data_IF_861943551118
#
_entry.id   IF_861943551118
#
_cell.length_a   1.000
_cell.length_b   1.000
_cell.length_c   1.000
_cell.angle_alpha   90.00
_cell.angle_beta   90.00
_cell.angle_gamma   90.00
#
_symmetry.space_group_name_H-M   'P 1'
#
loop_
_entity.id
_entity.type
_entity.pdbx_description
1 polymer ?
#
# COMPACT_ATOMS: atom_id res chain seq x y z
N UNK A 1 -20.09 -19.24 33.95
CA UNK A 1 -20.63 -19.33 32.57
C UNK A 1 -19.59 -18.49 32.08
N UNK A 2 -18.57 -19.39 31.07
CA UNK A 2 -17.42 -18.77 30.27
C UNK A 2 -17.53 -17.73 29.55
N UNK A 3 -17.09 -16.69 29.30
CA UNK A 3 -17.52 -15.44 28.32
C UNK A 3 -16.34 -16.26 26.77
N UNK A 4 -17.10 -16.33 26.00
CA UNK A 4 -15.81 -16.96 24.60
C UNK A 4 -15.17 -15.41 24.21
N UNK A 5 -14.12 -15.33 24.66
CA UNK A 5 -12.99 -14.79 23.98
C UNK A 5 -13.06 -15.08 22.46
N UNK A 6 -13.38 -14.06 21.47
CA UNK A 6 -13.41 -14.67 19.96
C UNK A 6 -12.33 -14.19 19.72
N UNK A 7 -11.29 -14.96 19.65
CA UNK A 7 -9.54 -15.03 19.02
C UNK A 7 -10.06 -15.03 17.01
N UNK A 8 -9.98 -13.53 17.15
CA UNK A 8 -9.76 -14.17 15.12
C UNK A 8 -8.79 -15.19 14.83
N UNK A 9 -9.20 -15.61 13.86
CA UNK A 9 -8.42 -17.44 13.45
C UNK A 9 -7.29 -16.68 13.06
N UNK A 10 -5.99 -17.28 13.90
CA UNK A 10 -4.53 -17.32 13.43
C UNK A 10 -4.06 -17.09 11.84
N UNK A 11 -4.22 -15.85 11.35
CA UNK A 11 -3.99 -15.79 10.00
C UNK A 11 -2.40 -16.51 10.11
N UNK A 12 -2.34 -17.86 8.70
CA UNK A 12 -0.71 -18.16 8.56
C UNK A 12 0.01 -17.05 8.63
N UNK A 13 1.21 -16.24 9.34
CA UNK A 13 1.61 -15.33 9.51
C UNK A 13 2.46 -14.84 7.60
N UNK A 14 2.24 -15.58 6.91
CA UNK A 14 3.01 -15.50 5.50
C UNK A 14 2.50 -14.76 4.79
N UNK A 15 1.08 -14.98 4.54
CA UNK A 15 0.02 -14.10 3.96
C UNK A 15 0.03 -12.68 4.39
N UNK A 16 -0.07 -12.60 5.87
CA UNK A 16 -0.12 -11.27 6.39
C UNK A 16 0.76 -10.15 5.78
N UNK A 17 1.86 -10.39 5.27
CA UNK A 17 2.89 -9.42 4.56
C UNK A 17 1.94 -8.89 3.21
N UNK A 18 1.43 -9.39 2.21
CA UNK A 18 0.91 -9.37 1.41
C UNK A 18 -0.34 -8.49 1.51
N UNK A 19 -1.33 -9.10 2.70
CA UNK A 19 -1.74 -8.24 2.97
C UNK A 19 -1.62 -6.88 3.87
N UNK A 20 -0.83 -6.58 4.35
CA UNK A 20 -0.28 -5.60 5.15
C UNK A 20 0.15 -4.32 4.08
N UNK A 21 0.53 -4.93 2.94
CA UNK A 21 1.24 -4.17 1.87
C UNK A 21 -0.27 -3.83 1.00
N UNK A 22 -1.17 -4.40 0.37
CA UNK A 22 -2.65 -4.20 0.01
C UNK A 22 -3.67 -3.53 1.24
N UNK A 23 -3.14 -3.39 2.50
CA UNK A 23 -3.30 -2.18 3.13
C UNK A 23 -2.96 -1.55 3.30
N UNK A 24 -2.03 -0.73 2.86
CA UNK A 24 -0.59 0.30 2.53
C UNK A 24 -1.37 1.03 1.47
N UNK A 25 -1.48 0.40 0.90
CA UNK A 25 -1.88 0.77 -0.89
C UNK A 25 -3.26 1.33 -0.89
N UNK A 26 -3.75 0.58 -0.16
CA UNK A 26 -5.43 0.59 0.04
C UNK A 26 -5.53 2.45 0.87
N UNK A 27 -5.22 2.47 1.75
CA UNK A 27 -5.28 3.17 2.83
C UNK A 27 -4.17 4.61 2.14
N UNK A 28 -3.36 4.29 1.58
CA UNK A 28 -2.91 5.27 0.78
C UNK A 28 -3.41 5.88 -0.16
N UNK A 29 -4.12 5.39 -1.14
CA UNK A 29 -5.05 5.68 -2.34
C UNK A 29 -5.94 6.39 -1.93
N UNK A 30 -7.22 5.91 -0.85
CA UNK A 30 -8.15 6.31 0.09
C UNK A 30 -7.64 7.68 0.20
N UNK A 31 -6.45 8.02 0.96
CA UNK A 31 -5.93 9.05 1.43
C UNK A 31 -6.26 10.26 0.66
N UNK A 32 -5.16 9.76 -0.85
CA UNK A 32 -5.33 10.91 -2.21
C UNK A 32 -6.80 11.04 -2.35
N UNK A 33 -8.11 10.61 -2.66
CA UNK A 33 -8.97 10.35 -3.13
C UNK A 33 -9.65 11.59 -2.26
N UNK A 34 -9.47 11.69 -0.45
CA UNK A 34 -9.81 12.52 0.36
C UNK A 34 -9.66 13.99 -0.16
N UNK A 35 -8.22 13.87 -0.14
CA UNK A 35 -7.75 15.04 0.02
C UNK A 35 -7.39 15.57 -1.22
N UNK A 36 -7.71 14.81 -1.89
CA UNK A 36 -7.22 15.87 -3.92
C UNK A 36 -7.94 16.74 -3.83
N UNK A 37 -9.01 17.15 -3.70
CA UNK A 37 -9.81 18.47 -3.51
C UNK A 37 -9.28 19.65 -2.54
N UNK A 38 -8.64 19.30 -1.74
CA UNK A 38 -7.74 20.21 -0.44
C UNK A 38 -6.39 20.60 -1.16
N UNK A 39 -5.92 20.14 -2.40
CA UNK A 39 -4.45 20.52 -2.61
C UNK A 39 -4.92 21.83 -3.20
N UNK A 40 -3.73 22.98 -2.97
CA UNK A 40 -3.35 24.19 -3.01
C UNK A 40 -2.53 23.88 -4.01
N UNK A 41 -1.77 25.04 -4.41
CA UNK A 41 -0.34 25.52 -5.18
C UNK A 41 0.73 25.14 -4.41
N UNK A 42 0.38 25.66 -3.01
CA UNK A 42 1.92 25.57 -1.92
C UNK A 42 2.09 23.95 -1.56
N UNK A 43 0.68 22.97 -1.76
CA UNK A 43 1.23 21.54 -1.29
C UNK A 43 0.89 20.59 -1.95
N UNK A 44 0.96 20.83 -3.44
CA UNK A 44 0.53 20.24 -4.72
C UNK A 44 1.73 19.38 -4.60
N UNK A 45 3.04 19.73 -5.08
CA UNK A 45 3.87 18.91 -5.17
C UNK A 45 4.45 17.82 -4.15
N UNK A 46 3.87 18.04 -3.17
CA UNK A 46 3.99 16.88 -2.00
C UNK A 46 2.76 16.03 -2.20
N UNK A 47 1.67 16.55 -2.47
CA UNK A 47 0.17 15.86 -2.60
C UNK A 47 0.53 14.81 -4.00
N UNK A 48 1.39 15.59 -5.02
CA UNK A 48 1.60 14.95 -6.50
C UNK A 48 2.85 13.59 -6.29
N UNK A 49 3.85 13.99 -5.39
CA UNK A 49 5.11 12.77 -4.99
C UNK A 49 4.07 11.83 -4.07
N UNK A 50 3.23 12.10 -2.97
CA UNK A 50 3.01 10.85 -2.00
C UNK A 50 1.61 10.29 -3.37
N UNK A 51 1.06 10.72 -4.00
CA UNK A 51 0.01 9.86 -4.65
C UNK A 51 1.16 9.05 -5.81
N UNK A 52 1.46 9.48 -6.63
CA UNK A 52 2.57 8.77 -7.57
C UNK A 52 3.66 7.59 -6.81
N UNK A 53 3.67 7.78 -5.46
CA UNK A 53 4.51 6.98 -4.53
C UNK A 53 3.54 5.96 -4.50
N UNK A 54 1.96 5.97 -3.92
CA UNK A 54 0.80 4.99 -3.89
C UNK A 54 0.58 4.45 -4.86
N UNK A 55 0.56 5.04 -6.46
CA UNK A 55 0.14 4.36 -7.67
C UNK A 55 1.78 3.27 -7.81
N UNK A 56 2.90 3.94 -7.53
CA UNK A 56 3.96 3.11 -8.34
C UNK A 56 4.24 1.93 -7.24
N UNK A 57 3.71 1.74 -6.07
CA UNK A 57 3.44 0.34 -4.78
C UNK A 57 2.48 -0.33 -5.34
N UNK A 58 1.20 0.15 -5.86
CA UNK A 58 0.56 -0.45 -6.37
C UNK A 58 0.66 -0.97 -7.48
N UNK A 59 1.17 -0.83 -8.57
CA UNK A 59 2.13 -1.15 -9.86
C UNK A 59 2.83 -2.39 -9.92
N UNK A 60 4.16 -2.09 -8.60
CA UNK A 60 5.07 -2.93 -7.82
C UNK A 60 4.48 -4.08 -7.66
N UNK A 61 2.98 -4.12 -7.08
CA UNK A 61 1.96 -5.46 -6.20
C UNK A 61 1.40 -5.97 -7.19
N UNK A 62 1.00 -5.15 -8.37
CA UNK A 62 0.46 -5.79 -9.54
C UNK A 62 1.03 -6.72 -10.64
N UNK A 63 2.58 -6.04 -10.31
CA UNK A 63 3.79 -6.62 -11.18
C UNK A 63 4.16 -7.75 -10.36
N UNK A 64 4.29 -8.77 -9.50
CA UNK A 64 4.47 -9.10 -8.07
C UNK A 64 3.65 -10.12 -8.32
N UNK A 65 2.35 -10.06 -8.35
CA UNK A 65 0.89 -10.94 -8.09
C UNK A 65 0.65 -11.65 -9.16
N UNK A 66 0.90 -11.17 -11.13
CA UNK A 66 1.31 -11.68 -12.01
C UNK A 66 2.26 -12.49 -12.44
N UNK A 67 3.68 -12.25 -11.95
CA UNK A 67 4.77 -12.73 -13.01
C UNK A 67 5.02 -13.33 -11.45
N UNK A 68 4.58 -13.50 -9.96
CA UNK A 68 5.48 -14.42 -9.24
C UNK A 68 4.38 -14.65 -8.32
N UNK A 69 3.53 -14.37 -7.87
CA UNK A 69 2.92 -15.01 -6.81
C UNK A 69 1.80 -15.81 -7.03
N UNK A 70 0.49 -14.82 -8.35
CA UNK A 70 -0.31 -16.05 -8.79
C UNK A 70 0.13 -17.22 -9.27
N UNK A 71 1.07 -16.82 -10.33
CA UNK A 71 1.61 -18.52 -11.00
C UNK A 71 1.89 -19.06 -10.24
N UNK A 72 2.77 -19.41 -9.01
CA UNK A 72 2.96 -20.02 -7.76
C UNK A 72 1.84 -20.47 -7.10
N UNK A 73 1.35 -19.98 -6.88
CA UNK A 73 -0.41 -20.26 -6.23
C UNK A 73 -1.28 -20.80 -6.88
N UNK A 74 -1.39 -20.91 -8.20
CA UNK A 74 -2.61 -21.23 -9.20
C UNK A 74 -2.50 -22.55 -9.10
N UNK A 75 -1.36 -23.93 -8.50
CA UNK A 75 -1.93 -24.87 -7.99
C UNK A 75 -2.33 -25.57 -7.03
N UNK A 76 -2.53 -23.90 -6.52
CA UNK A 76 -3.77 -24.52 -5.10
C UNK A 76 -5.26 -23.52 -5.03
N UNK A 77 -5.09 -22.85 -6.46
CA UNK A 77 -6.49 -22.49 -7.06
C UNK A 77 -6.56 -21.65 -8.29
N UNK A 78 -6.83 -22.76 -9.31
CA UNK A 78 -6.90 -21.88 -10.69
C UNK A 78 -7.35 -20.58 -11.14
N UNK A 79 -8.10 -19.80 -10.39
CA UNK A 79 -9.01 -18.60 -10.27
C UNK A 79 -8.27 -18.09 -10.27
N UNK A 80 -6.91 -17.69 -9.87
CA UNK A 80 -5.91 -17.15 -9.85
C UNK A 80 -4.91 -16.80 -11.24
N UNK A 81 -5.23 -17.62 -11.91
CA UNK A 81 -4.46 -17.66 -13.33
C UNK A 81 -5.37 -16.62 -14.22
N UNK A 82 -6.84 -16.17 -13.89
CA UNK A 82 -7.99 -15.19 -14.43
C UNK A 82 -7.62 -14.22 -14.10
N UNK A 83 -6.90 -14.13 -12.60
CA UNK A 83 -6.51 -12.47 -12.66
C UNK A 83 -5.61 -11.34 -13.11
N UNK A 84 -4.66 -11.86 -13.96
CA UNK A 84 -4.03 -10.80 -15.03
C UNK A 84 -5.00 -10.38 -16.17
N UNK A 85 -6.47 -10.52 -16.06
CA UNK A 85 -6.90 -9.43 -17.26
C UNK A 85 -7.10 -8.42 -16.31
N UNK A 86 -8.10 -8.49 -15.21
CA UNK A 86 -8.09 -7.50 -14.38
C UNK A 86 -6.84 -6.64 -14.17
N UNK A 87 -5.58 -7.09 -13.77
CA UNK A 87 -5.22 -6.65 -13.41
C UNK A 87 -4.12 -5.55 -14.76
N UNK A 88 -4.77 -6.32 -15.60
CA UNK A 88 -4.28 -5.22 -17.45
C UNK A 88 -5.35 -3.86 -16.97
N UNK A 89 -6.58 -3.75 -17.15
CA UNK A 89 -7.34 -2.77 -16.76
C UNK A 89 -6.98 -1.59 -15.70
N UNK A 90 -6.32 -2.47 -14.76
CA UNK A 90 -6.19 -1.61 -13.34
C UNK A 90 -4.74 -0.67 -13.60
N UNK A 91 -4.13 -1.28 -14.48
CA UNK A 91 -2.50 -0.96 -14.74
C UNK A 91 -2.97 0.40 -15.73
N UNK A 92 -4.06 0.22 -16.81
CA UNK A 92 -4.13 1.23 -17.58
C UNK A 92 -4.62 2.65 -16.84
N UNK A 93 -5.68 2.38 -15.89
CA UNK A 93 -6.09 3.49 -14.92
C UNK A 93 -5.14 3.70 -14.17
N UNK A 94 -3.66 3.15 -13.70
CA UNK A 94 -2.52 3.04 -13.24
C UNK A 94 -1.43 4.48 -13.77
N UNK A 95 -1.52 4.08 -15.19
CA UNK A 95 -1.25 4.59 -16.41
C UNK A 95 -1.16 6.41 -16.50
N UNK A 96 -2.84 6.11 -16.91
CA UNK A 96 -3.54 7.13 -16.66
C UNK A 96 -3.37 8.50 -15.57
N UNK A 97 -3.52 7.45 -14.30
CA UNK A 97 -3.16 8.79 -12.99
C UNK A 97 -1.88 8.97 -13.29
N UNK A 98 -1.20 8.34 -13.18
CA UNK A 98 0.53 8.81 -13.62
C UNK A 98 0.73 10.07 -14.29
N UNK A 99 -0.40 9.96 -15.76
CA UNK A 99 0.47 10.86 -16.51
C UNK A 99 -0.22 12.24 -16.36
N UNK A 100 -1.84 12.05 -15.91
CA UNK A 100 -2.59 13.41 -15.16
C UNK A 100 -2.13 13.75 -13.56
N UNK A 101 -1.44 13.58 -12.90
CA UNK A 101 -0.75 13.44 -11.62
C UNK A 101 0.46 14.27 -12.24
N UNK A 102 1.67 13.25 -13.81
CA UNK A 102 2.78 14.51 -14.20
C UNK A 102 1.97 16.22 -14.92
N UNK A 103 1.07 16.07 -15.13
CA UNK A 103 0.41 16.69 -16.28
C UNK A 103 -0.24 17.74 -15.06
N UNK A 104 -0.42 17.86 -13.91
CA UNK A 104 -1.25 18.64 -12.85
C UNK A 104 0.18 19.33 -12.12
N UNK A 105 1.27 18.73 -11.97
CA UNK A 105 2.50 18.97 -11.57
C UNK A 105 3.31 20.02 -12.04
N UNK A 106 3.02 20.00 -13.76
CA UNK A 106 3.65 20.82 -14.09
C UNK A 106 2.05 22.27 -14.34
N UNK A 107 1.55 22.27 -14.28
CA UNK A 107 -0.07 23.03 -14.77
C UNK A 107 0.58 23.62 -13.25
N UNK A 108 0.43 25.55 -14.31
CA UNK A 108 0.47 26.38 -12.99
C UNK A 108 -0.79 27.04 -12.69
N UNK A 109 -1.88 26.59 -12.56
CA UNK A 109 -3.40 26.78 -12.73
C UNK A 109 -3.58 26.65 -10.85
N UNK A 110 -4.29 26.77 -10.62
CA UNK A 110 -4.71 26.75 -9.34
C UNK A 110 -5.68 25.51 -9.16
N UNK A 111 -6.24 25.13 -10.47
CA UNK A 111 -7.34 24.06 -10.32
C UNK A 111 -6.96 22.47 -10.91
N UNK A 112 -5.78 22.32 -9.46
CA UNK A 112 -5.50 20.55 -9.71
C UNK A 112 -6.38 19.57 -9.52
N UNK A 113 -7.71 20.42 -8.77
CA UNK A 113 -8.36 19.27 -8.05
C UNK A 113 -9.32 18.40 -9.23
N UNK A 114 -10.14 18.53 -10.14
CA UNK A 114 -11.05 18.16 -10.66
C UNK A 114 -10.89 16.46 -11.27
N UNK A 115 -9.61 16.91 -12.39
CA UNK A 115 -9.58 15.65 -13.05
C UNK A 115 -8.50 14.74 -11.90
N UNK A 116 -7.61 15.03 -11.28
CA UNK A 116 -7.02 14.65 -10.71
C UNK A 116 -7.74 13.72 -9.31
N UNK A 117 -8.96 14.27 -8.58
CA UNK A 117 -9.69 13.71 -7.67
C UNK A 117 -10.70 12.37 -8.47
N UNK A 118 -11.43 13.07 -9.63
CA UNK A 118 -11.92 12.25 -10.54
C UNK A 118 -10.99 10.64 -10.77
N UNK A 119 -10.04 11.06 -11.50
CA UNK A 119 -9.24 9.80 -11.57
C UNK A 119 -9.03 9.18 -10.39
N UNK A 120 -8.51 9.60 -9.54
CA UNK A 120 -8.22 8.94 -8.02
C UNK A 120 -9.40 8.26 -7.66
N UNK A 121 -10.19 8.68 -7.70
CA UNK A 121 -12.00 8.09 -7.47
C UNK A 121 -12.43 6.85 -8.48
N UNK A 122 -11.90 6.98 -9.53
CA UNK A 122 -11.48 6.22 -10.48
C UNK A 122 -10.89 5.09 -10.04
N UNK A 123 -9.41 4.78 -9.73
CA UNK A 123 -8.36 4.22 -9.37
C UNK A 123 -9.01 3.55 -8.26
N UNK A 124 -9.49 4.27 -7.24
CA UNK A 124 -9.63 3.42 -6.03
C UNK A 124 -10.97 2.48 -5.85
N UNK A 125 -12.17 3.19 -7.30
CA UNK A 125 -12.86 2.02 -7.47
C UNK A 125 -13.06 0.78 -8.26
N UNK A 126 -11.73 0.82 -8.65
CA UNK A 126 -10.68 -0.68 -9.61
C UNK A 126 -10.23 -1.60 -8.06
N UNK A 127 -9.62 -0.59 -7.14
CA UNK A 127 -8.33 -1.11 -6.71
C UNK A 127 -9.30 -1.90 -5.33
N UNK A 128 -9.72 -1.47 -4.90
CA UNK A 128 -10.80 -1.88 -3.61
C UNK A 128 -11.35 -2.90 -4.28
N UNK A 129 -12.29 -3.22 -4.83
CA UNK A 129 -13.03 -4.97 -5.41
C UNK A 129 -12.27 -5.82 -5.65
N UNK A 130 -11.19 -5.10 -6.30
CA UNK A 130 -9.92 -6.15 -6.62
C UNK A 130 -9.20 -6.88 -5.34
N UNK A 131 -9.04 -6.32 -4.73
CA UNK A 131 -8.00 -6.47 -3.26
C UNK A 131 -8.77 -7.09 -2.52
N UNK A 132 -10.48 -6.99 -2.37
CA UNK A 132 -11.23 -7.88 -1.62
C UNK A 132 -11.28 -9.04 -2.42
N UNK A 133 -11.74 -8.84 -3.49
CA UNK A 133 -11.62 -10.34 -4.25
C UNK A 133 -10.10 -11.57 -3.77
N UNK A 134 -9.15 -10.52 -4.06
CA UNK A 134 -7.70 -11.53 -3.98
C UNK A 134 -7.62 -11.73 -2.64
N UNK A 135 -7.74 -11.43 -1.64
CA UNK A 135 -8.07 -11.13 -0.16
C UNK A 135 -8.76 -12.44 0.09
N UNK A 136 -9.76 -12.58 -0.97
CA UNK A 136 -11.04 -13.68 -0.36
C UNK A 136 -10.64 -15.09 -1.15
N UNK A 137 -9.84 -15.13 -2.40
CA UNK A 137 -9.32 -16.11 -2.92
C UNK A 137 -7.63 -16.71 -2.05
N UNK A 138 -6.86 -15.42 -1.88
CA UNK A 138 -5.50 -16.02 -0.98
C UNK A 138 -6.31 -16.40 0.61
N UNK A 139 -7.09 -16.28 1.32
CA UNK A 139 -7.62 -17.03 2.51
C UNK A 139 -8.36 -18.33 2.13
N UNK A 140 -8.67 -18.56 1.00
CA UNK A 140 -9.08 -19.69 0.78
C UNK A 140 -8.24 -21.07 0.37
N UNK A 141 -7.12 -20.78 0.38
CA UNK A 141 -5.50 -21.35 -0.01
C UNK A 141 -5.28 -21.46 1.11
N UNK A 142 -4.88 -20.05 1.80
CA UNK A 142 -3.81 -20.34 2.79
C UNK A 142 -3.88 -21.36 3.83
N UNK A 143 -4.21 -22.14 4.14
CA UNK A 143 -4.70 -23.80 4.88
C UNK A 143 -3.53 -24.44 4.05
N UNK A 144 -3.75 -24.84 2.99
CA UNK A 144 -3.00 -25.50 2.02
C UNK A 144 -1.68 -24.54 1.26
N UNK A 145 -1.44 -23.64 1.51
CA UNK A 145 -0.03 -23.19 0.71
C UNK A 145 1.21 -23.87 1.32
N UNK A 146 2.06 -24.74 0.95
CA UNK A 146 3.35 -24.92 1.39
C UNK A 146 4.27 -23.69 1.71
N UNK A 147 4.85 -24.28 2.74
CA UNK A 147 6.01 -23.23 3.56
C UNK A 147 7.09 -22.61 2.04
N UNK A 148 7.49 -23.65 1.85
CA UNK A 148 8.34 -23.17 0.47
C UNK A 148 7.83 -22.10 -0.27
N UNK A 149 6.48 -22.27 -0.63
CA UNK A 149 6.15 -21.73 -1.70
C UNK A 149 6.28 -20.25 -1.11
N UNK A 150 5.87 -20.50 0.20
CA UNK A 150 5.27 -18.92 0.53
C UNK A 150 6.71 -17.97 0.97
N UNK A 151 8.26 -19.06 1.16
CA UNK A 151 9.43 -18.27 0.94
C UNK A 151 9.90 -18.04 0.08
N UNK A 152 9.33 -18.10 -1.08
CA UNK A 152 9.90 -18.13 -2.58
C UNK A 152 8.74 -16.37 -2.53
N UNK A 153 7.72 -16.37 -2.13
CA UNK A 153 7.14 -15.08 -2.46
C UNK A 153 7.91 -14.20 -1.73
N UNK A 154 8.04 -14.22 -0.42
CA UNK A 154 8.23 -13.29 0.50
C UNK A 154 10.17 -12.83 0.01
N UNK A 155 10.71 -13.90 -0.37
CA UNK A 155 12.45 -12.88 -0.55
C UNK A 155 12.50 -12.57 -2.05
N UNK A 156 10.68 -12.97 -3.04
CA UNK A 156 10.81 -11.89 -3.94
C UNK A 156 10.02 -10.30 -3.18
N UNK A 157 9.32 -10.53 -2.75
CA UNK A 157 8.99 -8.99 -1.80
C UNK A 157 9.85 -8.55 -1.21
N UNK A 158 10.98 -8.74 -0.58
CA UNK A 158 12.06 -8.33 -0.13
C UNK A 158 12.70 -8.28 -1.30
N UNK A 159 13.49 -8.36 -1.98
CA UNK A 159 13.89 -8.00 -3.26
C UNK A 159 13.38 -6.64 -3.76
N UNK A 160 11.90 -6.74 -4.53
CA UNK A 160 11.12 -5.43 -4.47
C UNK A 160 11.26 -4.76 -3.79
N UNK A 161 11.08 -4.73 -2.54
CA UNK A 161 11.34 -3.59 -1.57
C UNK A 161 12.53 -3.09 -1.78
N UNK A 162 13.34 -3.65 -1.58
CA UNK A 162 14.57 -3.10 -1.47
C UNK A 162 15.19 -2.50 -2.98
N UNK A 163 14.75 -2.43 -4.51
CA UNK A 163 14.92 -2.46 -5.24
C UNK A 163 14.09 -0.70 -4.92
N UNK A 164 12.74 -0.72 -4.76
CA UNK A 164 12.10 0.47 -4.57
C UNK A 164 12.98 1.36 -3.37
N UNK A 165 13.51 1.16 -2.20
CA UNK A 165 14.46 1.76 -1.27
C UNK A 165 15.23 2.11 -1.91
N UNK A 166 16.29 1.96 -2.76
CA UNK A 166 17.20 2.28 -3.83
C UNK A 166 16.58 3.74 -4.40
N UNK A 167 15.32 3.26 -4.95
CA UNK A 167 14.46 4.41 -5.78
C UNK A 167 14.57 5.78 -5.01
N UNK A 168 13.85 5.39 -4.01
CA UNK A 168 12.72 6.61 -3.26
C UNK A 168 13.55 7.03 -2.19
N UNK A 169 14.50 6.36 -1.89
CA UNK A 169 15.17 6.15 0.22
C UNK A 169 14.63 5.29 0.95
N UNK A 170 15.84 4.62 1.65
CA UNK A 170 15.13 3.89 2.98
C UNK A 170 14.49 4.83 3.69
N UNK A 171 14.58 5.70 4.51
CA UNK A 171 13.76 6.13 5.17
C UNK A 171 12.63 6.71 4.52
N UNK A 172 12.26 7.49 3.56
CA UNK A 172 11.32 7.73 2.54
C UNK A 172 10.21 6.40 2.78
N UNK A 173 10.75 5.25 2.13
CA UNK A 173 10.03 4.20 1.95
C UNK A 173 9.60 3.52 3.40
N UNK A 174 10.80 3.29 4.34
CA UNK A 174 10.27 2.83 5.03
C UNK A 174 9.56 3.39 6.23
N UNK A 175 9.61 4.41 6.38
CA UNK A 175 8.33 5.70 7.10
C UNK A 175 6.93 5.68 6.71
N UNK A 176 7.09 5.56 5.09
CA UNK A 176 5.48 5.29 4.35
C UNK A 176 5.01 3.89 4.47
N UNK A 177 5.54 2.94 4.44
CA UNK A 177 5.37 1.70 4.65
C UNK A 177 4.16 1.88 6.10
N UNK A 178 5.50 2.36 7.15
CA UNK A 178 4.80 2.15 9.10
C UNK A 178 3.61 3.61 9.46
N UNK A 179 3.90 4.58 8.48
CA UNK A 179 2.31 5.48 8.69
C UNK A 179 0.99 4.99 8.26
N UNK A 180 1.31 4.66 7.46
CA UNK A 180 -0.23 3.61 6.43
C UNK A 180 -0.60 2.78 7.64
N UNK A 181 0.17 1.77 8.37
CA UNK A 181 -0.52 0.94 9.10
C UNK A 181 -0.94 1.22 10.65
N UNK A 182 -1.66 0.27 11.01
CA UNK A 182 -2.43 0.66 12.43
C UNK A 182 -0.95 0.67 13.56
N UNK A 183 -1.46 1.17 14.88
CA UNK A 183 -0.29 0.87 16.17
C UNK A 183 -0.25 -0.78 16.12
N UNK A 184 -0.75 -1.30 15.97
CA UNK A 184 -0.97 -3.27 16.18
C UNK A 184 -0.63 -3.70 15.44
N UNK A 185 -0.47 -3.20 13.87
CA UNK A 185 0.32 -3.74 12.52
C UNK A 185 1.85 -3.72 12.45
N UNK A 186 2.00 -1.87 12.69
CA UNK A 186 3.10 -1.67 13.20
C UNK A 186 4.11 -2.51 14.05
N UNK A 187 3.58 -3.20 14.84
CA UNK A 187 4.19 -3.77 15.57
C UNK A 187 4.86 -5.63 15.26
N UNK A 188 3.77 -6.07 14.40
CA UNK A 188 3.78 -7.20 13.52
C UNK A 188 4.77 -6.86 11.70
N UNK A 189 4.77 -5.73 11.94
CA UNK A 189 5.51 -5.29 10.69
C UNK A 189 6.23 -3.99 10.31
N UNK A 190 7.89 -3.97 9.62
CA UNK A 190 8.36 -5.27 9.27
C UNK A 190 8.88 -5.91 10.26
N UNK A 191 8.78 -7.26 9.79
CA UNK A 191 9.21 -8.18 10.48
C UNK A 191 11.05 -8.15 11.18
N UNK A 192 11.62 -8.69 12.18
CA UNK A 192 12.26 -8.43 12.59
C UNK A 192 13.31 -7.20 12.97
N UNK A 193 12.45 -6.03 12.73
CA UNK A 193 13.15 -4.52 12.85
C UNK A 193 12.68 -4.25 14.58
N UNK A 194 13.53 -3.99 15.71
CA UNK A 194 13.03 -3.62 16.76
C UNK A 194 12.70 -2.48 16.97
N UNK A 195 11.71 -2.42 17.99
CA UNK A 195 10.53 -1.40 18.35
C UNK A 195 10.63 -0.35 18.00
N UNK A 196 12.23 -0.14 19.12
CA UNK A 196 12.41 1.40 19.39
C UNK A 196 13.46 2.03 17.59
N UNK A 197 13.48 0.96 17.12
CA UNK A 197 14.24 1.35 15.63
C UNK A 197 12.87 2.03 14.86
N UNK A 198 11.81 1.21 14.41
CA UNK A 198 10.46 1.70 14.17
C UNK A 198 10.45 3.22 14.88
N UNK A 199 9.88 3.30 15.87
CA UNK A 199 9.58 4.45 16.67
C UNK A 199 10.87 5.90 15.84
N UNK A 200 12.31 5.50 16.07
CA UNK A 200 12.97 6.43 15.62
C UNK A 200 12.84 6.97 14.06
N UNK A 201 12.68 5.58 13.43
CA UNK A 201 12.14 5.74 11.91
C UNK A 201 11.01 6.28 11.82
N UNK A 202 9.86 5.89 12.50
CA UNK A 202 8.64 7.27 12.47
C UNK A 202 9.31 8.65 12.28
N UNK A 203 9.80 9.34 13.54
CA UNK A 203 9.97 10.34 13.82
C UNK A 203 11.19 11.01 13.03
N UNK A 204 12.22 10.29 12.50
CA UNK A 204 13.35 11.38 11.65
C UNK A 204 12.50 10.77 10.14
N UNK A 205 11.39 10.04 9.49
CA UNK A 205 10.52 10.67 8.58
C UNK A 205 9.53 11.65 8.57
N UNK A 206 9.13 12.21 9.75
CA UNK A 206 8.03 12.61 10.15
C UNK A 206 8.63 13.91 10.15
N UNK A 207 9.88 14.29 10.37
CA UNK A 207 10.96 15.03 10.40
C UNK A 207 10.97 15.35 9.32
N UNK A 208 11.62 14.76 8.46
CA UNK A 208 12.42 14.70 6.88
C UNK A 208 11.08 15.13 5.76
N UNK A 209 10.17 14.64 6.10
CA UNK A 209 9.27 14.11 4.78
C UNK A 209 7.39 14.99 5.92
N UNK A 210 7.79 15.81 6.46
CA UNK A 210 6.19 16.48 7.29
C UNK A 210 5.40 16.79 5.92
N UNK A 211 5.73 17.81 4.99
CA UNK A 211 4.86 18.35 4.06
C UNK A 211 4.19 17.33 3.14
N UNK A 212 4.73 15.64 2.71
CA UNK A 212 4.23 15.17 2.15
C UNK A 212 3.42 14.00 2.93
N UNK A 213 3.44 13.73 4.15
CA UNK A 213 2.74 12.84 4.89
C UNK A 213 1.88 13.82 5.50
N UNK A 214 1.66 15.25 5.41
CA UNK A 214 0.28 15.62 5.54
C UNK A 214 -0.76 14.80 4.86
N UNK A 215 -0.66 14.08 4.10
CA UNK A 215 -1.59 13.81 2.54
C UNK A 215 -1.84 12.11 3.66
N UNK A 216 -0.91 11.24 4.30
CA UNK A 216 -0.76 10.10 4.92
C UNK A 216 -2.52 9.83 5.52
N UNK A 217 -2.73 8.44 5.98
CA UNK A 217 -3.55 8.22 6.84
C UNK A 217 -3.57 9.02 7.76
N UNK A 218 -4.39 9.20 8.70
CA UNK A 218 -4.10 9.49 10.42
C UNK A 218 -4.49 8.20 11.00
N UNK A 219 -2.96 7.72 11.36
CA UNK A 219 -3.65 6.58 12.67
C UNK A 219 -2.63 7.22 13.83
N UNK A 220 -3.18 8.24 14.42
CA UNK A 220 -2.42 8.97 15.96
C UNK A 220 -2.93 7.49 16.84
N UNK A 221 -1.51 7.27 17.71
CA UNK A 221 -2.05 7.07 18.93
C UNK A 221 -2.60 8.33 20.21
N UNK A 222 -3.04 8.22 20.97
CA UNK A 222 -3.27 9.01 21.65
C UNK A 222 -2.48 9.95 22.61
N UNK A 223 -1.15 9.58 22.64
CA UNK A 223 -0.05 9.78 23.04
C UNK A 223 1.19 10.91 22.32
N UNK A 224 0.53 10.88 21.07
CA UNK A 224 1.78 12.05 20.32
C UNK A 224 0.61 13.48 19.92
N UNK A 225 0.13 13.80 20.68
CA UNK A 225 -0.87 15.16 20.60
C UNK A 225 -0.31 16.00 22.09
N UNK A 226 1.26 15.46 22.46
CA UNK A 226 1.60 16.03 23.87
C UNK A 226 3.08 16.04 23.49
N UNK A 227 3.31 17.02 22.24
CA UNK A 227 4.67 17.38 22.22
C UNK A 227 4.45 18.58 21.38
#
# INVERSE_FOLDING_TARGET
MSVISGKLPESTPTLLSISLTDKVISRSLKSCVTKASTVDLSTKEYFVRYALYAIGLLESRLDAADNSWFPLLSKYNQKLDKRGEVHNQLRQTCRQATDTLHKAREAKDAKFGDNVSKLLIKLWNEVEPTFNDEAALLNSIGPKVLQEDLSIIEEEDKIRRLAMMKKDGHLWCATYLMRCLTVEERQQFPPGVPSIAKSAMLVAGNWKFSREFQFAPSFTTPAENNI
#
